data_IF_341775627398
#
_entry.id   IF_341775627398
#
_cell.length_a   1.000
_cell.length_b   1.000
_cell.length_c   1.000
_cell.angle_alpha   90.00
_cell.angle_beta   90.00
_cell.angle_gamma   90.00
#
_symmetry.space_group_name_H-M   'P 1'
#
loop_
_entity.id
_entity.type
_entity.pdbx_description
1 polymer ?
#
# COMPACT_ATOMS: atom_id res chain seq x y z
N UNK A 1 8.25 -13.92 28.61
CA UNK A 1 8.69 -13.81 26.76
C UNK A 1 7.27 -13.70 26.09
N UNK A 2 6.05 -13.96 26.54
CA UNK A 2 5.25 -13.77 25.71
C UNK A 2 4.33 -12.57 26.80
N UNK A 3 3.82 -11.75 26.31
CA UNK A 3 2.73 -11.17 27.18
C UNK A 3 2.11 -9.34 26.28
N UNK A 4 1.03 -9.33 26.66
CA UNK A 4 0.51 -8.05 25.82
C UNK A 4 1.46 -7.06 25.67
N UNK A 5 2.20 -6.39 26.68
CA UNK A 5 3.55 -5.61 26.59
C UNK A 5 4.69 -5.99 25.37
N UNK A 6 4.92 -6.95 25.46
CA UNK A 6 5.52 -7.36 24.56
C UNK A 6 4.99 -8.13 22.93
N UNK A 7 3.74 -7.85 22.53
CA UNK A 7 3.57 -7.63 21.31
C UNK A 7 3.95 -6.84 20.22
N UNK A 8 4.96 -7.18 18.86
CA UNK A 8 5.51 -6.00 18.19
C UNK A 8 4.67 -5.83 17.08
N UNK A 9 4.16 -4.93 16.85
CA UNK A 9 3.11 -4.14 15.81
C UNK A 9 3.14 -4.86 14.86
N UNK A 10 3.98 -5.89 14.14
CA UNK A 10 3.89 -6.63 13.05
C UNK A 10 3.22 -8.25 13.46
N UNK A 11 3.35 -8.09 14.72
CA UNK A 11 3.13 -9.64 15.73
C UNK A 11 1.35 -9.59 15.83
N UNK A 12 1.02 -8.15 15.87
CA UNK A 12 -0.48 -7.44 16.04
C UNK A 12 -0.57 -7.58 14.42
N UNK A 13 -0.31 -7.12 13.31
CA UNK A 13 -0.58 -7.25 12.59
C UNK A 13 -0.46 -8.40 11.48
N UNK A 14 -0.61 -9.31 12.21
CA UNK A 14 -0.66 -10.85 11.76
C UNK A 14 -1.69 -11.09 11.99
N UNK A 15 -2.18 -11.06 13.46
CA UNK A 15 -3.49 -11.35 13.40
C UNK A 15 -5.24 -10.50 12.21
N UNK A 16 -4.66 -10.20 11.65
CA UNK A 16 -5.43 -8.92 11.13
C UNK A 16 -5.54 -9.78 8.98
N UNK A 17 -4.11 -10.60 8.97
CA UNK A 17 -3.59 -10.95 8.04
C UNK A 17 -4.70 -11.96 6.91
N UNK A 18 -5.82 -12.78 7.83
CA UNK A 18 -6.61 -13.51 7.19
C UNK A 18 -7.75 -12.40 6.61
N UNK A 19 -8.25 -11.35 7.02
CA UNK A 19 -8.99 -10.29 6.85
C UNK A 19 -8.94 -9.20 5.78
N UNK A 20 -7.16 -9.08 5.77
CA UNK A 20 -6.39 -8.54 4.26
C UNK A 20 -6.84 -9.69 3.44
N UNK A 21 -6.05 -10.97 3.54
CA UNK A 21 -6.22 -11.56 2.55
C UNK A 21 -7.59 -11.26 1.83
N UNK A 22 -8.86 -11.98 2.41
CA UNK A 22 -10.24 -12.02 1.71
C UNK A 22 -10.20 -10.44 1.16
N UNK A 23 -9.84 -9.63 1.65
CA UNK A 23 -10.05 -8.25 1.48
C UNK A 23 -9.21 -7.62 0.11
N UNK A 24 -8.01 -7.56 -0.02
CA UNK A 24 -7.09 -7.23 -1.01
C UNK A 24 -6.40 -8.40 -1.45
N UNK A 25 -6.21 -9.69 -1.37
CA UNK A 25 -5.77 -10.63 -2.26
C UNK A 25 -4.25 -11.21 -1.57
N UNK A 26 -3.48 -11.70 -1.90
CA UNK A 26 -2.35 -11.51 -1.39
C UNK A 26 -1.22 -10.98 -1.13
N UNK A 27 -0.68 -10.80 0.41
CA UNK A 27 0.22 -9.86 0.90
C UNK A 27 1.53 -9.52 0.07
N UNK A 28 1.78 -10.59 -0.47
CA UNK A 28 2.94 -9.83 -1.79
C UNK A 28 2.65 -9.03 -3.04
N UNK A 29 0.85 -9.01 -3.00
CA UNK A 29 0.45 -7.90 -4.15
C UNK A 29 0.24 -6.88 -3.57
N UNK A 30 -0.48 -6.83 -2.76
CA UNK A 30 -0.81 -5.35 -1.98
C UNK A 30 0.12 -4.39 -1.16
N UNK A 31 0.90 -5.20 -0.21
CA UNK A 31 1.98 -4.55 0.72
C UNK A 31 3.32 -4.17 0.31
N UNK A 32 4.10 -4.63 -0.72
CA UNK A 32 5.39 -4.49 -0.79
C UNK A 32 5.41 -4.49 -1.69
N UNK A 33 5.52 -5.61 -2.94
CA UNK A 33 5.63 -6.05 -4.04
C UNK A 33 5.64 -4.65 -5.66
N UNK A 34 4.38 -3.91 -5.11
CA UNK A 34 3.54 -2.92 -6.02
C UNK A 34 4.68 -1.38 -5.95
N UNK A 35 4.90 -1.37 -4.42
CA UNK A 35 6.15 0.10 -4.44
C UNK A 35 7.36 -0.14 -4.67
N UNK A 36 7.96 -1.42 -4.01
CA UNK A 36 9.11 -2.10 -4.81
C UNK A 36 9.51 -1.63 -6.25
N UNK A 37 8.90 -2.83 -6.82
CA UNK A 37 8.11 -2.58 -8.52
C UNK A 37 8.12 -1.23 -8.80
N UNK A 38 7.70 -0.24 -8.20
CA UNK A 38 7.64 1.25 -8.78
C UNK A 38 8.70 1.78 -8.77
N UNK A 39 9.66 2.14 -7.04
CA UNK A 39 10.56 2.56 -6.88
C UNK A 39 11.94 2.27 -8.00
N UNK A 40 12.00 0.64 -8.16
CA UNK A 40 12.64 0.38 -9.24
C UNK A 40 12.71 0.80 -10.31
N UNK A 41 11.44 1.22 -10.84
CA UNK A 41 11.05 1.89 -12.56
C UNK A 41 11.74 3.11 -11.79
N UNK A 42 11.56 4.06 -11.01
CA UNK A 42 11.75 5.53 -10.83
C UNK A 42 13.08 5.91 -10.87
N UNK A 43 13.77 4.79 -10.30
CA UNK A 43 15.20 4.66 -10.68
C UNK A 43 16.16 4.61 -11.78
N UNK A 44 15.21 3.71 -12.98
CA UNK A 44 15.44 3.63 -14.36
C UNK A 44 15.14 4.50 -14.93
N UNK A 45 13.87 6.11 -14.67
CA UNK A 45 14.15 6.92 -15.53
C UNK A 45 15.14 7.94 -15.31
N UNK A 46 16.17 8.12 -16.48
CA UNK A 46 17.24 9.20 -16.25
C UNK A 46 16.41 10.60 -16.19
N UNK A 47 16.88 10.90 -14.98
CA UNK A 47 16.19 12.57 -14.62
C UNK A 47 17.45 12.90 -15.08
N UNK A 48 17.89 13.63 -16.27
CA UNK A 48 18.47 14.87 -16.59
C UNK A 48 18.33 15.99 -15.93
N UNK A 49 19.45 15.97 -15.27
CA UNK A 49 19.77 16.73 -14.11
C UNK A 49 19.02 17.48 -12.81
N UNK A 50 17.40 16.91 -12.66
CA UNK A 50 16.56 17.36 -12.37
C UNK A 50 17.01 16.99 -10.61
N UNK A 51 18.28 17.49 -9.56
CA UNK A 51 18.58 17.44 -8.51
C UNK A 51 17.42 17.70 -7.45
N UNK A 52 16.65 16.98 -6.58
CA UNK A 52 15.99 16.95 -5.52
C UNK A 52 14.65 15.68 -5.58
N UNK A 53 14.77 14.84 -6.25
CA UNK A 53 13.82 14.41 -5.87
C UNK A 53 12.39 14.43 -6.63
N UNK A 54 11.94 15.47 -7.40
CA UNK A 54 10.72 16.42 -8.05
C UNK A 54 10.04 15.46 -8.94
N UNK A 55 10.46 14.09 -9.36
CA UNK A 55 10.00 13.23 -10.00
C UNK A 55 8.98 12.27 -9.09
N UNK A 56 9.74 11.88 -7.76
CA UNK A 56 9.34 10.94 -7.27
C UNK A 56 8.21 11.64 -6.68
N UNK A 57 8.40 12.99 -6.11
CA UNK A 57 7.13 13.53 -5.30
C UNK A 57 5.64 13.73 -6.66
N UNK A 58 6.26 14.06 -7.90
CA UNK A 58 4.94 14.25 -8.70
C UNK A 58 4.58 12.45 -8.95
N UNK A 59 5.54 11.50 -9.22
CA UNK A 59 4.85 9.98 -9.21
C UNK A 59 3.64 10.10 -7.90
N UNK A 60 4.33 10.45 -6.94
CA UNK A 60 3.49 9.81 -5.65
C UNK A 60 2.18 10.36 -5.36
N UNK A 61 2.22 12.19 -5.99
CA UNK A 61 0.97 12.97 -5.97
C UNK A 61 -0.19 12.58 -6.89
N UNK A 62 0.14 11.98 -8.30
CA UNK A 62 -0.20 11.79 -9.04
C UNK A 62 -0.83 10.24 -8.95
N UNK A 63 0.04 8.93 -8.31
CA UNK A 63 -0.71 7.99 -8.08
C UNK A 63 -1.73 8.06 -6.90
N UNK A 64 -1.35 9.02 -5.95
CA UNK A 64 -2.21 8.96 -4.95
C UNK A 64 -3.81 9.45 -5.66
N UNK A 65 -3.69 10.73 -6.55
CA UNK A 65 -4.89 10.78 -7.53
C UNK A 65 -5.74 10.33 -8.24
N UNK A 66 -4.78 8.87 -9.07
CA UNK A 66 -5.70 8.13 -9.72
C UNK A 66 -6.22 7.32 -8.94
N UNK A 67 -5.58 6.65 -7.48
CA UNK A 67 -6.26 5.35 -6.98
C UNK A 67 -7.31 6.10 -6.04
N UNK A 68 -7.44 7.89 -5.72
CA UNK A 68 -8.43 8.37 -5.05
C UNK A 68 -9.80 8.48 -6.21
N UNK A 69 -9.55 8.58 -7.29
CA UNK A 69 -10.39 8.54 -8.81
C UNK A 69 -11.00 7.48 -9.25
N UNK A 70 -10.05 6.50 -8.71
CA UNK A 70 -10.67 4.96 -9.08
C UNK A 70 -11.40 4.96 -7.93
N UNK A 71 -11.29 4.75 -6.68
CA UNK A 71 -12.29 4.60 -6.12
C UNK A 71 -13.44 5.14 -5.92
N UNK A 72 -13.72 6.25 -6.29
CA UNK A 72 -14.92 7.41 -6.98
C UNK A 72 -15.52 6.89 -7.91
N UNK A 73 -14.71 6.42 -9.20
CA UNK A 73 -15.71 5.90 -9.96
C UNK A 73 -16.02 4.01 -9.85
N UNK A 74 -15.34 3.22 -9.23
CA UNK A 74 -15.69 1.80 -8.43
C UNK A 74 -16.28 2.26 -7.49
N UNK A 75 -16.98 2.81 -6.92
CA UNK A 75 -17.47 2.85 -5.40
C UNK A 75 -17.41 0.99 -5.14
N UNK A 76 -16.90 0.78 -3.73
CA UNK A 76 -16.70 -0.22 -3.02
C UNK A 76 -18.94 -1.26 -2.97
N UNK A 77 -18.87 -1.77 -3.26
CA UNK A 77 -20.20 -2.54 -2.89
C UNK A 77 -19.82 -2.63 -1.49
N UNK A 78 -20.99 -1.89 -0.55
CA UNK A 78 -20.80 -2.40 0.50
C UNK A 78 -21.33 -3.50 1.22
N UNK A 79 -20.56 -4.19 1.23
CA UNK A 79 -20.49 -5.69 1.90
C UNK A 79 -20.76 -5.57 3.83
N UNK A 80 -21.74 -5.27 3.95
CA UNK A 80 -22.62 -5.50 5.25
C UNK A 80 -21.39 -5.93 6.36
N UNK A 81 -20.89 -5.78 7.30
CA UNK A 81 -20.95 -6.01 8.67
C UNK A 81 -20.26 -7.29 8.99
N UNK A 82 -19.07 -6.98 9.66
CA UNK A 82 -18.09 -8.11 10.44
C UNK A 82 -17.72 -6.96 11.49
N UNK A 83 -18.20 -7.02 12.98
CA UNK A 83 -17.27 -6.49 13.67
C UNK A 83 -15.78 -7.29 14.17
N UNK A 84 -15.11 -6.38 14.50
CA UNK A 84 -14.02 -7.10 15.56
C UNK A 84 -14.44 -7.56 16.90
#
# INVERSE_FOLDING_TARGET
IYGKPNVTPTFHWFVHMAVQLQSYGPPHCFWTFLFERLNKVLKTIETNGHKGGAIKLTFAREFKREMSLSQIVSPPSFRTGLPC
#
